data_IF_119294877841
#
_entry.id   IF_119294877841
#
_cell.length_a   1.000
_cell.length_b   1.000
_cell.length_c   1.000
_cell.angle_alpha   90.00
_cell.angle_beta   90.00
_cell.angle_gamma   90.00
#
_symmetry.space_group_name_H-M   'P 1'
#
loop_
_entity.id
_entity.type
_entity.pdbx_description
1 polymer ?
#
# COMPACT_ATOMS: atom_id res chain seq x y z
N UNK A 1 -43.25 55.79 54.32
CA UNK A 1 -41.48 55.51 53.81
C UNK A 1 -41.13 54.46 52.90
N UNK A 2 -41.00 54.70 52.11
CA UNK A 2 -40.08 53.60 51.28
C UNK A 2 -40.27 52.00 51.09
N UNK A 3 -40.36 51.24 49.70
CA UNK A 3 -40.32 52.01 48.16
C UNK A 3 -40.51 50.70 47.48
N UNK A 4 -40.41 51.31 46.84
CA UNK A 4 -40.20 50.35 45.06
C UNK A 4 -40.48 48.58 44.85
N UNK A 5 -41.42 48.27 44.08
CA UNK A 5 -41.51 46.68 43.31
C UNK A 5 -41.74 46.98 41.95
N UNK A 6 -40.74 47.50 41.25
CA UNK A 6 -40.55 46.95 39.99
C UNK A 6 -41.37 46.68 38.91
N UNK A 7 -41.67 47.65 38.73
CA UNK A 7 -42.76 47.43 36.71
C UNK A 7 -41.57 47.42 36.39
N UNK A 8 -41.87 45.88 35.58
CA UNK A 8 -41.18 45.39 34.28
C UNK A 8 -41.68 44.24 33.70
N UNK A 9 -43.21 43.71 33.47
CA UNK A 9 -43.50 42.55 32.93
C UNK A 9 -43.84 43.24 31.71
N UNK A 10 -42.73 43.04 30.36
CA UNK A 10 -43.02 43.59 29.67
C UNK A 10 -43.97 42.67 28.69
N UNK A 11 -44.63 43.46 27.50
CA UNK A 11 -45.77 43.32 26.34
C UNK A 11 -45.13 41.69 26.04
N UNK A 12 -45.99 40.43 25.47
CA UNK A 12 -45.82 39.51 25.58
C UNK A 12 -46.01 39.52 23.66
N UNK A 13 -45.00 40.05 23.49
CA UNK A 13 -45.18 39.40 21.43
C UNK A 13 -43.82 38.89 21.78
N UNK A 14 -44.18 37.51 21.69
CA UNK A 14 -43.18 35.85 21.76
C UNK A 14 -43.65 35.65 20.03
N UNK A 15 -44.22 35.85 19.02
CA UNK A 15 -44.54 35.20 18.11
C UNK A 15 -43.00 35.40 17.56
N UNK A 16 -42.45 36.42 17.03
CA UNK A 16 -40.97 36.52 16.23
C UNK A 16 -39.65 35.69 16.95
N UNK A 17 -39.77 36.11 18.13
CA UNK A 17 -38.59 35.06 18.84
C UNK A 17 -38.73 33.93 18.99
N UNK A 18 -39.61 33.14 18.58
CA UNK A 18 -39.91 31.60 18.29
C UNK A 18 -39.68 31.13 16.96
N UNK A 19 -39.70 31.65 16.06
CA UNK A 19 -39.55 31.38 15.03
C UNK A 19 -38.36 31.49 14.58
N UNK A 20 -37.19 32.28 14.88
CA UNK A 20 -35.86 32.92 15.10
C UNK A 20 -35.01 31.87 15.41
N UNK A 21 -35.66 31.42 16.74
CA UNK A 21 -34.94 30.49 17.20
C UNK A 21 -34.85 29.02 16.87
N UNK A 22 -36.07 28.64 16.12
CA UNK A 22 -36.33 27.50 15.44
C UNK A 22 -35.27 27.23 14.22
N UNK A 23 -35.33 28.58 13.52
CA UNK A 23 -34.86 28.97 12.33
C UNK A 23 -32.47 28.30 12.72
N UNK A 24 -32.43 29.05 13.99
CA UNK A 24 -31.15 29.07 14.03
C UNK A 24 -30.75 27.31 14.58
N UNK A 25 -31.69 26.54 15.61
CA UNK A 25 -31.47 25.18 15.71
C UNK A 25 -31.82 24.14 15.05
N UNK A 26 -32.33 24.80 13.62
CA UNK A 26 -32.41 23.67 12.30
C UNK A 26 -30.90 24.27 11.47
N UNK A 27 -30.43 25.05 11.55
CA UNK A 27 -29.07 25.79 11.13
C UNK A 27 -28.06 25.22 11.70
N UNK A 28 -27.91 25.29 13.21
CA UNK A 28 -27.06 24.67 13.92
C UNK A 28 -26.88 22.98 14.12
N UNK A 29 -27.51 22.59 13.86
CA UNK A 29 -27.85 21.47 13.50
C UNK A 29 -27.45 20.40 12.43
N UNK A 30 -27.59 21.45 11.24
CA UNK A 30 -27.08 21.16 10.00
C UNK A 30 -25.40 21.15 10.10
N UNK A 31 -25.35 21.97 10.48
CA UNK A 31 -23.77 22.47 10.72
C UNK A 31 -23.08 21.33 11.50
N UNK A 32 -24.02 21.11 12.67
CA UNK A 32 -22.99 19.70 13.78
C UNK A 32 -22.77 18.72 12.63
N UNK A 33 -24.15 18.08 12.58
CA UNK A 33 -24.04 16.66 10.94
C UNK A 33 -23.50 16.84 10.13
N UNK A 34 -22.99 18.34 9.50
CA UNK A 34 -21.63 18.31 8.59
C UNK A 34 -20.51 18.19 9.05
N UNK A 35 -20.20 18.43 10.17
CA UNK A 35 -19.45 18.21 10.98
C UNK A 35 -18.71 16.50 11.50
N UNK A 36 -19.57 16.26 11.42
CA UNK A 36 -19.22 14.91 12.05
C UNK A 36 -18.93 14.16 11.09
N UNK A 37 -19.45 14.44 9.69
CA UNK A 37 -19.53 13.72 8.70
C UNK A 37 -17.98 13.81 7.72
N UNK A 38 -17.43 14.79 8.19
CA UNK A 38 -16.03 15.44 7.38
C UNK A 38 -15.03 14.67 8.65
N UNK A 39 -15.22 14.46 9.78
CA UNK A 39 -14.05 14.19 10.79
C UNK A 39 -14.04 12.28 10.74
N UNK A 40 -14.95 11.71 10.62
CA UNK A 40 -14.93 10.52 9.65
C UNK A 40 -13.93 10.19 8.48
N UNK A 41 -13.91 11.19 7.94
CA UNK A 41 -13.68 11.00 6.53
C UNK A 41 -12.34 11.87 6.52
N UNK A 42 -12.10 12.31 7.50
CA UNK A 42 -10.38 12.69 7.76
C UNK A 42 -9.66 11.36 8.46
N UNK A 43 -10.32 10.51 9.36
CA UNK A 43 -9.48 9.46 9.71
C UNK A 43 -9.65 8.56 8.77
N UNK A 44 -10.03 8.44 7.88
CA UNK A 44 -9.74 7.32 6.84
C UNK A 44 -8.64 7.62 5.74
N UNK A 45 -8.48 8.66 5.73
CA UNK A 45 -7.72 9.41 4.51
C UNK A 45 -6.22 9.14 5.40
N UNK A 46 -6.09 9.24 6.35
CA UNK A 46 -4.80 9.52 6.89
C UNK A 46 -4.26 7.83 7.41
N UNK A 47 -5.45 6.95 7.36
CA UNK A 47 -5.05 5.72 7.66
C UNK A 47 -4.53 5.30 6.07
N UNK A 48 -5.02 5.51 5.27
CA UNK A 48 -4.87 5.11 3.30
C UNK A 48 -3.37 5.51 3.25
N UNK A 49 -3.57 6.66 3.47
CA UNK A 49 -1.25 7.53 3.43
C UNK A 49 -0.76 6.57 4.45
N UNK A 50 -0.60 6.22 5.56
CA UNK A 50 0.50 5.67 6.24
C UNK A 50 0.05 3.58 5.73
N UNK A 51 -0.61 2.90 4.97
CA UNK A 51 -1.08 2.27 4.64
C UNK A 51 -0.51 1.88 2.66
N UNK A 52 -0.41 3.32 2.07
CA UNK A 52 0.56 3.77 0.92
C UNK A 52 1.81 3.43 1.21
N UNK A 53 2.29 3.96 2.21
CA UNK A 53 4.01 4.37 2.81
C UNK A 53 4.45 2.40 3.07
N UNK A 54 3.47 1.91 4.11
CA UNK A 54 3.67 0.32 4.35
C UNK A 54 3.96 -0.44 3.17
N UNK A 55 2.84 -0.24 1.88
CA UNK A 55 3.19 -0.98 0.87
C UNK A 55 4.49 -0.63 0.34
N UNK A 56 4.65 0.30 0.08
CA UNK A 56 6.11 0.80 -0.44
C UNK A 56 6.96 0.00 0.13
N UNK A 57 7.03 -0.09 1.70
CA UNK A 57 8.52 -0.61 1.99
C UNK A 57 8.42 -2.22 2.31
N UNK A 58 7.07 -2.77 1.93
CA UNK A 58 7.06 -3.98 1.58
C UNK A 58 7.62 -4.34 -0.04
N UNK A 59 7.35 -3.93 -0.54
CA UNK A 59 7.49 -3.77 -2.03
C UNK A 59 9.24 -3.83 -2.55
N UNK A 60 9.39 -3.10 -1.65
CA UNK A 60 11.46 -2.39 -1.46
C UNK A 60 11.70 -3.63 -0.54
N UNK A 61 11.27 -4.02 0.09
CA UNK A 61 11.80 -5.56 0.92
C UNK A 61 12.20 -6.56 0.47
N UNK A 62 10.52 -6.95 -0.78
CA UNK A 62 10.95 -8.12 -1.60
C UNK A 62 11.77 -7.71 -2.49
N UNK A 63 11.86 -6.09 -3.38
CA UNK A 63 12.95 -6.40 -4.54
C UNK A 63 14.58 -6.21 -3.80
N UNK A 64 14.90 -6.07 -2.81
CA UNK A 64 16.45 -6.21 -2.41
C UNK A 64 16.38 -8.16 -1.94
N UNK A 65 15.20 -8.43 -1.48
CA UNK A 65 15.80 -10.15 -1.78
C UNK A 65 16.02 -10.65 -3.04
N UNK A 66 14.63 -10.11 -3.66
CA UNK A 66 14.73 -10.45 -5.09
C UNK A 66 16.22 -9.97 -5.99
N UNK A 67 16.86 -9.18 -6.21
CA UNK A 67 18.11 -8.14 -6.21
C UNK A 67 19.30 -9.23 -5.89
N UNK A 68 19.20 -9.30 -4.35
CA UNK A 68 19.97 -10.60 -3.67
C UNK A 68 20.12 -11.61 -4.23
N UNK A 69 19.51 -12.51 -4.55
CA UNK A 69 19.32 -13.59 -5.07
C UNK A 69 19.71 -13.35 -6.66
N UNK A 70 19.62 -12.42 -7.18
CA UNK A 70 20.66 -12.44 -8.32
C UNK A 70 22.02 -12.40 -8.34
N UNK A 71 22.00 -11.52 -7.14
CA UNK A 71 23.51 -11.72 -6.88
C UNK A 71 24.59 -13.18 -6.19
N UNK A 72 25.31 -13.25 -7.09
CA UNK A 72 25.66 -14.64 -7.20
C UNK A 72 27.72 -14.41 -6.29
N UNK A 73 27.38 -14.88 -5.13
CA UNK A 73 28.86 -14.99 -4.50
C UNK A 73 30.48 -15.65 -5.17
N UNK A 74 31.32 -15.54 -4.99
CA UNK A 74 32.16 -15.82 -5.69
C UNK A 74 32.53 -17.39 -5.85
N UNK A 75 31.87 -17.92 -5.25
CA UNK A 75 31.73 -19.50 -4.21
C UNK A 75 30.83 -20.10 -5.12
N UNK A 76 29.48 -19.75 -6.10
CA UNK A 76 28.19 -19.91 -6.52
C UNK A 76 26.98 -19.92 -5.41
N UNK A 77 27.30 -19.95 -3.93
CA UNK A 77 26.44 -20.06 -3.24
C UNK A 77 25.28 -18.35 -3.22
N UNK A 78 24.42 -18.95 -3.05
CA UNK A 78 22.91 -17.92 -3.22
C UNK A 78 23.06 -16.91 -1.36
N UNK A 79 24.08 -16.01 -1.38
CA UNK A 79 23.50 -15.45 0.07
C UNK A 79 22.47 -15.09 0.59
N UNK A 80 21.00 -14.54 -0.14
CA UNK A 80 19.70 -14.42 0.27
C UNK A 80 18.85 -15.83 0.72
N UNK A 81 19.56 -16.86 0.44
CA UNK A 81 18.42 -18.26 0.66
C UNK A 81 18.49 -18.64 1.89
N UNK A 82 19.24 -17.79 3.00
CA UNK A 82 19.44 -18.41 4.13
C UNK A 82 18.69 -18.03 5.15
N UNK A 83 17.32 -17.67 4.84
CA UNK A 83 16.21 -16.67 5.91
C UNK A 83 15.22 -17.95 5.86
N UNK A 84 13.83 -17.75 6.97
CA UNK A 84 12.87 -18.26 6.96
C UNK A 84 12.07 -18.22 6.41
N UNK A 85 12.34 -17.56 4.72
CA UNK A 85 11.60 -17.14 3.46
C UNK A 85 11.21 -19.30 3.35
N UNK A 86 9.89 -19.53 3.72
CA UNK A 86 9.64 -20.89 3.42
C UNK A 86 9.44 -20.58 1.84
N UNK A 87 9.22 -19.61 0.96
CA UNK A 87 9.37 -19.83 -0.79
C UNK A 87 10.39 -20.49 -1.18
N UNK A 88 9.87 -21.23 -2.02
CA UNK A 88 11.23 -22.04 -3.13
C UNK A 88 12.31 -20.90 -3.48
N UNK A 89 12.87 -20.28 -2.90
CA UNK A 89 14.27 -19.95 -3.06
C UNK A 89 15.35 -20.10 -4.36
N UNK A 90 15.08 -21.78 -4.46
CA UNK A 90 15.40 -22.41 -5.30
C UNK A 90 14.61 -22.20 -6.51
N UNK A 91 13.63 -22.41 -6.62
CA UNK A 91 12.66 -22.31 -7.88
C UNK A 91 12.94 -20.56 -8.47
N UNK A 92 12.92 -19.83 -7.73
CA UNK A 92 13.22 -18.56 -7.90
C UNK A 92 14.50 -18.38 -9.27
N UNK A 93 15.41 -18.54 -8.07
CA UNK A 93 16.94 -18.16 -8.67
C UNK A 93 16.88 -19.28 -10.73
N UNK A 94 16.26 -20.46 -10.13
CA UNK A 94 16.33 -21.25 -11.41
C UNK A 94 15.74 -20.49 -12.40
N UNK A 95 14.12 -20.17 -12.12
CA UNK A 95 13.21 -20.15 -13.34
C UNK A 95 14.37 -18.47 -14.01
N UNK A 96 14.27 -17.59 -13.05
CA UNK A 96 14.91 -16.49 -13.51
C UNK A 96 16.48 -16.56 -14.31
N UNK A 97 17.40 -17.47 -13.63
CA UNK A 97 18.27 -17.91 -14.87
C UNK A 97 18.27 -18.84 -16.01
N UNK A 98 17.33 -19.30 -15.59
CA UNK A 98 17.09 -20.09 -17.05
C UNK A 98 15.92 -19.44 -18.21
N UNK A 99 15.25 -18.44 -17.85
CA UNK A 99 13.91 -18.13 -18.76
C UNK A 99 14.39 -16.94 -19.23
N UNK A 100 14.21 -16.53 -20.32
CA UNK A 100 13.76 -14.66 -21.19
C UNK A 100 11.85 -14.76 -20.71
N UNK A 101 11.32 -15.34 -19.49
CA UNK A 101 10.43 -15.02 -19.29
C UNK A 101 10.30 -14.88 -17.84
N UNK A 102 8.88 -14.95 -17.22
CA UNK A 102 8.45 -13.76 -16.01
C UNK A 102 8.54 -15.01 -14.41
N UNK A 103 9.22 -15.20 -13.29
CA UNK A 103 9.23 -15.76 -12.51
C UNK A 103 8.21 -15.13 -11.25
N UNK A 104 7.37 -15.30 -11.36
CA UNK A 104 6.21 -15.05 -9.24
C UNK A 104 7.28 -15.66 -8.17
N UNK A 105 7.27 -14.85 -7.31
CA UNK A 105 7.36 -15.79 -6.01
C UNK A 105 6.30 -14.55 -4.76
N UNK A 106 5.73 -15.29 -4.48
CA UNK A 106 5.00 -14.81 -3.28
C UNK A 106 5.08 -15.34 -2.09
N UNK A 107 5.34 -14.04 -1.58
CA UNK A 107 5.42 -13.77 0.10
C UNK A 107 4.26 -13.75 0.91
N UNK A 108 3.81 -14.59 1.58
CA UNK A 108 2.87 -15.11 2.39
C UNK A 108 2.78 -13.52 3.85
N UNK A 109 1.63 -12.92 3.37
CA UNK A 109 1.48 -12.06 4.77
C UNK A 109 2.25 -12.58 6.01
N UNK A 110 3.32 -11.74 6.56
CA UNK A 110 3.89 -11.56 7.92
C UNK A 110 5.14 -12.72 7.20
N UNK A 111 5.47 -12.85 6.05
CA UNK A 111 7.00 -12.69 5.70
C UNK A 111 8.32 -11.70 6.46
N UNK A 112 7.27 -10.52 6.15
CA UNK A 112 8.24 -9.55 6.74
C UNK A 112 7.54 -8.90 7.98
N UNK A 113 8.47 -8.93 9.11
CA UNK A 113 8.17 -8.43 10.56
C UNK A 113 7.69 -6.98 10.67
N UNK A 114 6.41 -6.63 10.92
CA UNK A 114 5.97 -5.69 10.92
C UNK A 114 5.05 -4.81 9.23
N UNK A 115 5.08 -5.77 8.12
CA UNK A 115 4.08 -5.71 7.21
C UNK A 115 3.52 -7.07 6.46
N UNK A 116 3.04 -7.75 7.96
CA UNK A 116 2.31 -8.87 8.13
C UNK A 116 0.66 -8.22 7.17
N UNK A 117 0.16 -7.32 6.73
CA UNK A 117 -0.96 -6.98 6.13
C UNK A 117 -0.56 -7.14 4.30
N UNK A 118 0.63 -6.90 4.39
CA UNK A 118 0.72 -7.13 2.51
C UNK A 118 1.39 -8.12 2.07
N UNK A 119 0.50 -8.83 1.16
CA UNK A 119 1.61 -9.60 0.29
C UNK A 119 2.45 -9.06 -0.40
N UNK A 120 3.90 -9.45 -0.83
CA UNK A 120 4.53 -9.49 -1.82
C UNK A 120 4.96 -10.43 -3.32
N UNK A 121 4.43 -10.26 -4.43
CA UNK A 121 4.84 -10.66 -5.46
C UNK A 121 6.15 -10.41 -6.04
N UNK A 122 7.14 -11.32 -6.19
CA UNK A 122 8.63 -10.91 -6.97
C UNK A 122 8.54 -11.55 -8.13
N UNK A 123 8.22 -10.49 -9.18
CA UNK A 123 8.63 -11.00 -10.33
C UNK A 123 10.34 -10.51 -11.13
N UNK A 124 10.62 -11.24 -12.22
CA UNK A 124 11.69 -11.63 -12.34
C UNK A 124 11.49 -12.28 -13.94
N UNK A 125 12.51 -11.34 -14.91
CA UNK A 125 12.67 -11.42 -16.35
C UNK A 125 14.04 -11.04 -16.85
N UNK A 126 14.52 -11.97 -17.51
CA UNK A 126 15.96 -11.83 -17.72
C UNK A 126 16.05 -11.44 -19.35
N UNK A 127 16.91 -10.22 -19.56
CA UNK A 127 16.90 -9.80 -21.50
C UNK A 127 19.01 -10.13 -21.28
N UNK A 128 19.24 -10.36 -22.17
CA UNK A 128 20.46 -10.43 -22.65
C UNK A 128 20.61 -9.40 -23.31
N UNK A 129 21.61 -8.38 -23.45
CA UNK A 129 22.15 -7.21 -24.18
C UNK A 129 23.49 -7.74 -25.30
N UNK A 130 22.36 -7.62 -26.43
CA UNK A 130 23.42 -8.28 -27.57
C UNK A 130 23.10 -7.13 -28.89
N UNK A 131 23.87 -6.70 -29.35
CA UNK A 131 23.58 -6.05 -31.50
C UNK A 131 22.63 -6.73 -32.30
N UNK A 132 22.21 -7.85 -31.51
CA UNK A 132 22.06 -8.65 -32.85
C UNK A 132 21.24 -10.52 -32.38
N UNK A 133 20.65 -10.38 -31.49
CA UNK A 133 19.57 -12.01 -31.68
C UNK A 133 20.19 -13.51 -30.18
N UNK A 134 19.40 -13.79 -29.43
CA UNK A 134 19.82 -14.75 -28.30
C UNK A 134 20.74 -14.89 -28.30
N UNK A 135 21.22 -14.85 -26.65
CA UNK A 135 22.14 -15.08 -25.93
C UNK A 135 23.17 -15.97 -25.71
N UNK A 136 24.35 -15.61 -26.53
CA UNK A 136 25.37 -16.48 -26.58
C UNK A 136 26.35 -16.59 -24.94
N UNK A 137 27.01 -17.63 -24.91
CA UNK A 137 27.65 -17.44 -24.18
C UNK A 137 28.56 -16.39 -23.33
N UNK A 138 28.33 -15.36 -22.99
CA UNK A 138 29.88 -14.59 -22.52
C UNK A 138 28.77 -13.12 -22.54
N UNK A 139 27.40 -12.85 -22.91
CA UNK A 139 26.88 -11.33 -23.28
C UNK A 139 26.50 -11.40 -21.69
N UNK A 140 26.43 -10.11 -21.18
CA UNK A 140 25.82 -9.55 -19.95
C UNK A 140 24.34 -9.79 -19.93
N UNK A 141 23.90 -10.45 -18.85
CA UNK A 141 22.49 -10.56 -19.04
C UNK A 141 21.83 -9.64 -17.92
N UNK A 142 20.99 -8.85 -18.06
CA UNK A 142 20.10 -7.65 -17.36
C UNK A 142 18.90 -8.50 -16.77
N UNK A 143 18.99 -8.45 -15.19
CA UNK A 143 17.82 -9.05 -15.10
C UNK A 143 16.99 -7.79 -14.40
N UNK A 144 15.60 -7.73 -15.05
CA UNK A 144 14.44 -6.91 -14.41
C UNK A 144 13.70 -7.50 -13.42
N UNK A 145 13.48 -6.69 -12.50
CA UNK A 145 13.29 -7.45 -11.31
C UNK A 145 11.76 -6.76 -10.10
N UNK A 146 11.04 -6.79 -10.77
CA UNK A 146 9.75 -6.04 -10.70
C UNK A 146 9.33 -6.61 -8.81
N UNK A 147 8.52 -6.10 -7.39
CA UNK A 147 8.20 -6.33 -6.67
C UNK A 147 6.69 -5.79 -6.88
N UNK A 148 5.79 -6.13 -6.24
CA UNK A 148 4.39 -5.78 -6.16
C UNK A 148 4.09 -6.57 -5.09
N UNK A 149 3.76 -5.17 -4.31
CA UNK A 149 3.02 -5.12 -2.93
C UNK A 149 1.53 -5.05 -2.71
N UNK A 150 0.89 -5.61 -2.07
CA UNK A 150 -0.76 -5.13 -2.08
C UNK A 150 -1.23 -6.19 -0.67
N UNK A 151 -2.74 -5.36 -0.27
CA UNK A 151 -2.73 -5.93 0.95
C UNK A 151 -4.03 -7.07 0.88
N UNK A 152 -4.86 -7.35 -0.52
CA UNK A 152 -5.83 -7.92 -1.11
C UNK A 152 -5.67 -8.91 -2.16
N UNK A 153 -4.47 -9.38 -1.98
CA UNK A 153 -4.08 -10.65 -2.69
C UNK A 153 -5.19 -11.52 -4.16
N UNK A 154 -5.05 -11.68 -5.10
CA UNK A 154 -5.81 -12.61 -5.59
C UNK A 154 -5.06 -13.97 -5.85
N UNK A 155 -5.63 -15.22 -5.33
CA UNK A 155 -5.00 -16.44 -5.30
C UNK A 155 -3.60 -16.30 -4.22
N UNK A 156 -3.02 -15.37 -3.28
CA UNK A 156 -2.18 -15.22 -2.66
C UNK A 156 -1.05 -14.31 -3.34
N UNK A 157 -1.25 -13.76 -4.65
CA UNK A 157 -0.19 -13.01 -5.50
C UNK A 157 -0.95 -12.19 -5.71
N UNK A 158 0.18 -10.77 -6.27
CA UNK A 158 0.38 -9.00 -6.44
C UNK A 158 0.12 -8.81 -7.97
N UNK A 159 -0.20 -8.75 -8.70
CA UNK A 159 -1.42 -7.19 -8.75
C UNK A 159 -2.62 -8.37 -8.01
N UNK A 160 -4.02 -7.68 -7.65
CA UNK A 160 -4.98 -8.01 -7.18
C UNK A 160 -5.45 -8.05 -8.82
N UNK A 161 -6.64 -9.11 -9.42
CA UNK A 161 -6.49 -9.33 -10.47
C UNK A 161 -8.32 -9.49 -10.74
N UNK A 162 -9.05 -9.22 -9.44
CA UNK A 162 -10.33 -9.12 -9.18
C UNK A 162 -10.81 -7.69 -9.17
N UNK A 163 -11.81 -7.47 -9.05
CA UNK A 163 -12.39 -5.88 -8.93
C UNK A 163 -11.99 -5.71 -7.14
N UNK A 164 -11.00 -4.72 -6.79
CA UNK A 164 -10.37 -4.62 -5.46
C UNK A 164 -11.29 -3.72 -4.14
N UNK A 165 -11.74 -3.74 -3.33
CA UNK A 165 -12.19 -2.97 -2.18
C UNK A 165 -11.74 -1.52 -2.41
N UNK A 166 -12.58 -0.93 -1.71
CA UNK A 166 -12.62 0.57 -1.64
C UNK A 166 -11.05 1.28 -0.66
N UNK A 167 -10.88 0.18 -0.04
CA UNK A 167 -9.43 0.28 0.38
C UNK A 167 -8.09 -0.61 0.13
N UNK A 168 -8.00 -0.91 -1.11
CA UNK A 168 -6.77 -1.26 -2.16
C UNK A 168 -6.16 -0.26 -2.26
N UNK A 169 -4.68 -1.14 -1.45
CA UNK A 169 -3.57 -0.45 -1.66
C UNK A 169 -2.87 -1.50 -2.74
N UNK A 170 -1.87 -0.74 -3.70
CA UNK A 170 -1.00 -1.85 -4.35
C UNK A 170 0.07 -0.49 -4.58
N UNK A 171 1.47 -1.00 -4.49
CA UNK A 171 2.86 -0.62 -4.93
C UNK A 171 3.88 -1.51 -5.36
N UNK A 172 4.08 -1.14 -7.03
CA UNK A 172 5.41 -1.63 -7.44
C UNK A 172 6.26 -0.94 -7.93
N UNK A 173 7.48 -1.85 -7.33
CA UNK A 173 9.03 -1.24 -7.71
C UNK A 173 9.72 -2.20 -8.24
N UNK A 174 10.70 -1.80 -9.08
CA UNK A 174 11.52 -2.28 -10.42
C UNK A 174 12.95 -1.62 -10.39
N UNK A 175 13.70 -2.19 -10.24
CA UNK A 175 15.20 -2.43 -10.42
C UNK A 175 15.70 -3.26 -11.50
N UNK A 176 16.43 -2.72 -12.05
CA UNK A 176 17.78 -3.46 -12.93
C UNK A 176 19.08 -4.08 -12.54
N UNK A 177 19.37 -5.14 -12.72
CA UNK A 177 20.43 -5.58 -12.10
C UNK A 177 21.09 -6.21 -13.41
N UNK A 178 22.56 -5.76 -13.25
CA UNK A 178 23.39 -6.69 -14.71
C UNK A 178 24.30 -7.46 -13.75
N UNK A 179 24.24 -8.26 -14.05
CA UNK A 179 25.39 -9.71 -14.46
C UNK A 179 26.27 -9.92 -15.17
N UNK A 180 27.55 -9.70 -15.20
CA UNK A 180 28.56 -9.84 -15.60
C UNK A 180 29.32 -11.18 -15.12
#
# INVERSE_FOLDING_TARGET
MCTDTGRLLGDRQAGFAIASAIFLLVILAGLGAFMITLSGNQQLGLAQDVNGSRALLAARAGLDWGACMMVKSRDGTNYCGTGTATAPVAAFYTACSGAAGTSTLDHAAGAFPGLAEFTVSVTCTKTCVDEGTACPTGSSNLYLITATACNSPTAGACPNTTTPGPLYVERQVTTLVEQN
#
